data_IF_589224927281
#
_entry.id   IF_589224927281
#
_cell.length_a   1.000
_cell.length_b   1.000
_cell.length_c   1.000
_cell.angle_alpha   90.00
_cell.angle_beta   90.00
_cell.angle_gamma   90.00
#
_symmetry.space_group_name_H-M   'P 1'
#
loop_
_entity.id
_entity.type
_entity.pdbx_description
1 polymer ?
#
# COMPACT_ATOMS: atom_id res chain seq x y z
N UNK A 1 -21.78 -3.85 31.39
CA UNK A 1 -22.38 -5.06 30.54
C UNK A 1 -21.33 -5.96 29.85
N UNK A 2 -21.03 -7.49 30.40
CA UNK A 2 -19.83 -8.02 28.89
C UNK A 2 -20.69 -8.32 27.99
N UNK A 3 -20.81 -8.18 26.70
CA UNK A 3 -20.82 -9.25 25.34
C UNK A 3 -20.34 -10.47 25.42
N UNK A 4 -20.98 -11.69 26.05
CA UNK A 4 -19.91 -12.99 25.58
C UNK A 4 -20.41 -13.75 24.24
N UNK A 5 -21.81 -13.63 23.76
CA UNK A 5 -22.09 -13.78 22.35
C UNK A 5 -22.35 -12.71 21.47
N UNK A 6 -21.91 -12.68 20.22
CA UNK A 6 -22.12 -11.65 19.17
C UNK A 6 -22.34 -12.41 18.04
N UNK A 7 -23.90 -11.71 16.77
CA UNK A 7 -23.55 -12.61 15.95
C UNK A 7 -23.49 -11.45 14.91
N UNK A 8 -22.69 -11.73 13.74
CA UNK A 8 -22.32 -10.55 12.75
C UNK A 8 -22.77 -10.50 11.79
N UNK A 9 -23.75 -10.08 11.27
CA UNK A 9 -24.25 -9.77 9.80
C UNK A 9 -23.43 -8.32 9.07
N UNK A 10 -23.10 -9.24 7.22
CA UNK A 10 -22.74 -8.64 6.75
C UNK A 10 -23.10 -8.98 5.23
N UNK A 11 -23.54 -7.63 4.30
CA UNK A 11 -23.43 -7.80 2.83
C UNK A 11 -22.20 -7.86 1.61
N UNK A 12 -21.07 -7.57 2.42
CA UNK A 12 -20.33 -8.61 1.97
C UNK A 12 -19.44 -9.45 2.20
N UNK A 13 -19.69 -10.49 0.86
CA UNK A 13 -19.20 -11.63 0.79
C UNK A 13 -17.51 -12.24 0.68
N UNK A 14 -16.86 -10.76 0.89
CA UNK A 14 -15.42 -11.10 0.45
C UNK A 14 -14.86 -11.10 1.84
N UNK A 15 -15.38 -9.89 2.62
CA UNK A 15 -14.98 -9.76 4.24
C UNK A 15 -15.17 -10.57 4.90
N UNK A 16 -16.73 -11.27 4.93
CA UNK A 16 -17.06 -12.26 5.87
C UNK A 16 -16.36 -13.60 5.59
N UNK A 17 -15.92 -14.16 4.35
CA UNK A 17 -15.44 -15.59 3.75
C UNK A 17 -14.00 -15.05 4.72
N UNK A 18 -13.37 -13.84 4.38
CA UNK A 18 -12.24 -13.64 4.91
C UNK A 18 -11.85 -13.87 6.22
N UNK A 19 -12.68 -13.14 7.02
CA UNK A 19 -13.18 -13.60 8.53
C UNK A 19 -13.30 -14.65 8.85
N UNK A 20 -13.96 -15.50 8.16
CA UNK A 20 -14.36 -16.97 8.84
C UNK A 20 -12.98 -17.52 8.38
N UNK A 21 -12.41 -17.46 7.28
CA UNK A 21 -10.72 -17.71 7.12
C UNK A 21 -10.98 -18.67 5.69
N UNK A 22 -11.95 -18.60 4.95
CA UNK A 22 -12.31 -19.64 3.68
C UNK A 22 -11.48 -18.35 2.81
N UNK A 23 -11.60 -17.51 2.82
CA UNK A 23 -10.44 -16.76 1.44
C UNK A 23 -9.07 -16.09 2.29
N UNK A 24 -8.19 -15.65 1.47
CA UNK A 24 -7.32 -15.45 1.59
C UNK A 24 -7.12 -13.59 1.40
N UNK A 25 -6.25 -12.97 2.69
CA UNK A 25 -6.22 -11.74 2.49
C UNK A 25 -4.67 -10.96 1.84
N UNK A 26 -5.36 -11.01 0.34
CA UNK A 26 -3.84 -10.45 -0.19
C UNK A 26 -3.05 -9.47 -0.54
N UNK A 27 -4.26 -7.88 -0.19
CA UNK A 27 -4.14 -6.56 -0.59
C UNK A 27 -3.71 -6.20 0.38
N UNK A 28 -2.33 -5.33 0.27
CA UNK A 28 -1.76 -5.56 1.99
C UNK A 28 -2.64 -3.94 2.46
N UNK A 29 -3.13 -3.30 2.23
CA UNK A 29 -4.37 -2.19 2.61
C UNK A 29 -5.19 -3.00 3.97
N UNK A 30 -5.51 -4.34 3.20
CA UNK A 30 -6.49 -5.16 4.01
C UNK A 30 -6.19 -5.64 5.20
N UNK A 31 -4.93 -6.15 4.72
CA UNK A 31 -3.85 -7.38 5.83
C UNK A 31 -4.06 -6.97 7.50
N UNK A 32 -3.97 -5.42 7.42
CA UNK A 32 -3.94 -4.56 8.59
C UNK A 32 -5.66 -4.72 9.34
N UNK A 33 -6.64 -4.41 8.36
CA UNK A 33 -7.88 -4.21 8.83
C UNK A 33 -8.28 -5.97 9.37
N UNK A 34 -7.85 -6.58 8.38
CA UNK A 34 -8.67 -8.40 8.92
C UNK A 34 -7.79 -8.46 10.29
N UNK A 35 -6.46 -8.65 10.27
CA UNK A 35 -5.34 -8.48 11.62
C UNK A 35 -6.32 -7.89 12.60
N UNK A 36 -6.59 -6.80 12.81
CA UNK A 36 -7.24 -5.80 13.78
C UNK A 36 -8.69 -6.88 14.23
N UNK A 37 -9.44 -6.76 12.95
CA UNK A 37 -10.53 -7.41 13.30
C UNK A 37 -10.91 -8.66 13.92
N UNK A 38 -9.79 -9.98 14.09
CA UNK A 38 -9.31 -11.19 14.41
C UNK A 38 -8.81 -10.77 15.41
N UNK A 39 -8.04 -9.93 15.94
CA UNK A 39 -7.82 -9.87 17.33
C UNK A 39 -9.10 -9.27 18.38
N UNK A 40 -9.80 -8.41 17.89
CA UNK A 40 -11.10 -8.25 18.45
C UNK A 40 -11.96 -9.43 18.49
N UNK A 41 -12.12 -10.33 17.74
CA UNK A 41 -13.14 -11.31 17.44
C UNK A 41 -12.79 -12.33 18.70
N UNK A 42 -11.52 -12.55 18.60
CA UNK A 42 -10.65 -13.30 19.82
C UNK A 42 -10.92 -13.10 20.94
N UNK A 43 -11.49 -12.18 21.57
CA UNK A 43 -11.60 -11.47 22.74
C UNK A 43 -12.90 -11.72 22.82
N UNK A 44 -13.78 -11.99 22.10
CA UNK A 44 -15.19 -12.74 22.60
C UNK A 44 -15.33 -14.17 22.74
N UNK A 45 -16.18 -14.39 23.39
CA UNK A 45 -16.45 -16.02 24.07
C UNK A 45 -17.34 -16.90 23.14
N UNK A 46 -18.24 -15.62 22.53
CA UNK A 46 -18.75 -16.28 20.83
C UNK A 46 -19.34 -15.88 19.89
N UNK A 47 -19.07 -16.01 18.91
CA UNK A 47 -18.89 -14.92 17.37
C UNK A 47 -19.49 -15.84 16.72
N UNK A 48 -20.32 -15.24 15.75
CA UNK A 48 -21.52 -15.97 14.77
C UNK A 48 -20.98 -14.76 13.24
N UNK A 49 -20.66 -15.24 12.16
CA UNK A 49 -20.29 -14.42 11.18
C UNK A 49 -21.03 -15.17 10.28
N UNK A 50 -22.06 -14.17 9.47
CA UNK A 50 -23.46 -14.53 8.62
C UNK A 50 -22.94 -13.54 7.43
N UNK A 51 -23.12 -14.00 6.26
CA UNK A 51 -23.40 -13.39 4.71
C UNK A 51 -24.73 -12.70 4.45
N UNK A 52 -25.71 -11.55 4.42
CA UNK A 52 -26.53 -11.60 4.23
C UNK A 52 -26.79 -10.49 3.21
N UNK A 53 -28.42 -10.94 2.10
CA UNK A 53 -28.29 -9.74 0.68
C UNK A 53 -28.45 -8.24 1.34
N UNK A 54 -27.95 -7.65 0.19
CA UNK A 54 -27.73 -6.15 1.00
C UNK A 54 -29.35 -5.86 0.58
N UNK A 55 -30.43 -6.24 0.59
CA UNK A 55 -31.87 -5.82 0.95
C UNK A 55 -32.18 -6.03 2.43
N UNK A 56 -31.24 -7.20 2.99
CA UNK A 56 -31.45 -7.75 4.59
C UNK A 56 -30.35 -6.59 5.51
N UNK A 57 -29.57 -5.98 5.02
CA UNK A 57 -28.55 -4.89 5.68
C UNK A 57 -28.59 -3.33 5.62
N UNK A 58 -29.59 -3.20 5.14
CA UNK A 58 -30.61 -1.42 4.79
C UNK A 58 -30.28 -0.73 6.00
N UNK A 59 -29.96 -0.84 7.17
CA UNK A 59 -29.90 -0.18 8.11
C UNK A 59 -28.56 0.10 8.42
N UNK A 60 -27.38 -0.77 8.15
CA UNK A 60 -26.06 -0.14 8.04
C UNK A 60 -25.66 -0.02 6.65
N UNK A 61 -26.19 -0.17 5.66
CA UNK A 61 -26.28 0.64 4.14
C UNK A 61 -26.87 2.15 4.45
N UNK A 62 -27.59 2.29 5.02
CA UNK A 62 -28.24 3.86 5.30
C UNK A 62 -27.31 4.57 6.11
N UNK A 63 -26.65 4.08 7.27
CA UNK A 63 -25.95 4.89 8.16
C UNK A 63 -24.49 5.19 7.28
N UNK A 64 -23.96 4.45 6.47
CA UNK A 64 -22.51 4.41 5.52
C UNK A 64 -22.94 5.38 4.32
N UNK A 65 -24.39 5.36 3.90
CA UNK A 65 -24.56 6.38 3.15
C UNK A 65 -24.47 7.97 3.74
N UNK A 66 -25.75 7.63 4.89
CA UNK A 66 -25.54 9.31 5.79
C UNK A 66 -24.27 9.34 5.95
N UNK A 67 -23.22 8.86 6.25
CA UNK A 67 -21.92 9.10 6.93
C UNK A 67 -20.70 9.84 6.14
N UNK A 68 -21.30 9.05 5.00
CA UNK A 68 -20.51 9.57 3.04
C UNK A 68 -21.05 11.06 3.39
N UNK A 69 -22.15 11.36 3.44
CA UNK A 69 -22.74 12.12 3.03
C UNK A 69 -22.59 13.65 3.77
N UNK A 70 -22.48 13.55 4.71
CA UNK A 70 -21.63 14.49 5.68
C UNK A 70 -20.31 14.54 5.77
N UNK A 71 -19.42 13.38 4.83
CA UNK A 71 -18.31 13.81 4.89
C UNK A 71 -17.90 14.46 3.75
N UNK A 72 -18.96 15.08 2.74
CA UNK A 72 -18.94 15.37 1.63
C UNK A 72 -18.96 16.58 1.37
N UNK A 73 -20.00 17.49 2.55
CA UNK A 73 -21.07 18.21 2.69
C UNK A 73 -20.22 19.18 3.36
N UNK A 74 -19.16 20.07 2.82
CA UNK A 74 -18.43 20.67 3.25
C UNK A 74 -19.12 22.43 3.89
N UNK A 75 -20.13 22.50 3.61
CA UNK A 75 -20.67 23.99 4.04
C UNK A 75 -21.90 24.19 5.03
N UNK A 76 -22.94 22.66 5.63
CA UNK A 76 -23.84 22.88 6.31
C UNK A 76 -23.09 22.31 8.17
N UNK A 77 -22.92 23.18 8.87
CA UNK A 77 -22.54 22.66 10.16
C UNK A 77 -23.62 21.82 10.63
N UNK A 78 -24.25 20.61 10.57
CA UNK A 78 -25.40 19.33 11.01
C UNK A 78 -24.19 19.37 12.52
N UNK A 79 -25.33 20.19 13.28
CA UNK A 79 -25.28 19.16 14.76
C UNK A 79 -25.70 17.76 15.10
N UNK A 80 -24.81 16.59 14.77
CA UNK A 80 -25.17 15.03 14.54
C UNK A 80 -24.30 15.38 16.49
N UNK A 81 -25.47 15.24 17.19
CA UNK A 81 -24.98 14.42 18.79
C UNK A 81 -24.66 13.09 18.39
N UNK A 82 -23.09 13.12 18.34
CA UNK A 82 -22.26 12.14 17.93
C UNK A 82 -22.17 11.94 19.57
N UNK A 83 -22.80 10.54 20.62
CA UNK A 83 -22.78 9.97 21.78
C UNK A 83 -20.69 9.62 21.81
N UNK A 84 -20.77 9.07 20.80
CA UNK A 84 -18.96 8.47 21.26
C UNK A 84 -18.18 8.08 19.37
N UNK A 85 -16.92 8.76 19.76
CA UNK A 85 -16.26 8.85 18.26
C UNK A 85 -15.38 7.67 18.75
N UNK A 86 -15.60 6.50 18.30
CA UNK A 86 -14.14 5.75 18.14
C UNK A 86 -13.75 5.65 16.88
N UNK A 87 -12.44 6.63 17.51
CA UNK A 87 -11.71 6.56 16.38
C UNK A 87 -10.84 5.44 16.26
N UNK A 88 -10.37 4.57 15.09
CA UNK A 88 -9.22 3.50 15.26
C UNK A 88 -7.96 4.09 15.99
N UNK A 89 -7.49 3.34 16.81
CA UNK A 89 -6.47 3.96 17.17
C UNK A 89 -5.03 3.74 15.86
N UNK A 90 -4.60 4.51 15.63
CA UNK A 90 -3.59 4.39 14.38
C UNK A 90 -2.65 3.23 14.74
N UNK A 91 -3.12 2.24 13.79
CA UNK A 91 -2.94 0.88 13.16
C UNK A 91 -1.53 0.69 13.50
N UNK A 92 -0.44 1.21 14.32
CA UNK A 92 0.88 1.30 14.80
C UNK A 92 1.04 0.62 15.71
N UNK A 93 0.59 0.45 16.37
CA UNK A 93 0.53 -0.34 17.53
C UNK A 93 0.10 -2.11 17.48
N UNK A 94 0.04 -2.32 16.16
CA UNK A 94 -0.31 -4.29 16.50
C UNK A 94 1.06 -4.08 15.19
N UNK A 95 1.95 -3.96 15.21
CA UNK A 95 2.71 -4.72 14.85
C UNK A 95 3.31 -6.42 15.12
N UNK A 96 2.45 -6.74 14.09
CA UNK A 96 2.60 -8.51 13.69
C UNK A 96 4.26 -8.12 13.30
N UNK A 97 5.66 -9.48 13.84
CA UNK A 97 6.62 -9.59 13.69
C UNK A 97 6.57 -9.69 12.42
N UNK A 98 6.88 -8.69 11.58
CA UNK A 98 7.44 -9.33 9.79
C UNK A 98 8.84 -9.09 10.34
N UNK A 99 9.45 -10.32 9.99
CA UNK A 99 10.79 -10.07 10.00
C UNK A 99 11.63 -9.24 9.31
N UNK A 100 11.23 -8.32 8.72
CA UNK A 100 11.84 -7.09 8.16
C UNK A 100 12.05 -5.70 9.26
N UNK A 101 12.71 -5.97 10.70
CA UNK A 101 12.64 -4.90 11.70
C UNK A 101 13.22 -4.05 11.43
N UNK A 102 12.48 -3.18 10.77
CA UNK A 102 12.74 -1.75 10.90
C UNK A 102 13.62 -1.09 12.10
N UNK A 103 14.69 -1.74 12.64
CA UNK A 103 15.12 -0.84 13.87
C UNK A 103 14.99 0.89 13.86
N UNK A 104 13.99 0.24 14.59
CA UNK A 104 14.20 1.95 15.26
C UNK A 104 15.26 1.72 16.41
N UNK A 105 16.02 2.68 16.01
CA UNK A 105 16.87 3.38 16.92
C UNK A 105 16.27 3.40 18.16
N UNK A 106 16.78 3.18 19.37
CA UNK A 106 16.66 3.78 20.40
C UNK A 106 16.40 5.12 20.20
N UNK A 107 15.43 5.74 20.17
CA UNK A 107 15.20 6.93 20.50
C UNK A 107 16.26 7.37 21.64
N UNK A 108 17.48 8.06 20.98
CA UNK A 108 18.54 8.35 21.82
C UNK A 108 18.12 8.77 22.80
N UNK A 109 19.07 8.99 24.11
CA UNK A 109 18.84 8.67 25.45
C UNK A 109 18.31 10.21 26.23
N UNK A 110 18.09 11.76 25.04
CA UNK A 110 17.75 12.86 24.94
C UNK A 110 16.41 13.47 24.03
N UNK A 111 15.54 12.60 23.93
CA UNK A 111 14.67 12.60 23.21
C UNK A 111 14.24 14.61 23.87
N UNK A 112 14.39 15.44 22.92
CA UNK A 112 14.44 16.66 23.17
C UNK A 112 12.70 17.00 23.53
N UNK A 113 11.95 16.57 23.63
CA UNK A 113 10.38 16.84 23.79
C UNK A 113 10.59 16.63 25.53
N UNK A 114 11.43 15.72 25.85
CA UNK A 114 11.25 15.30 27.28
C UNK A 114 11.12 16.38 28.17
N UNK A 115 12.25 17.53 28.20
CA UNK A 115 12.02 18.89 29.08
C UNK A 115 11.14 19.48 28.66
N UNK A 116 10.44 19.67 27.55
CA UNK A 116 8.91 20.22 27.28
C UNK A 116 7.77 19.72 28.02
N UNK A 117 7.55 18.27 27.37
CA UNK A 117 6.58 17.38 28.53
C UNK A 117 6.57 17.49 30.17
N UNK A 118 7.83 17.29 30.53
CA UNK A 118 8.19 17.95 32.32
C UNK A 118 7.89 19.15 32.85
N UNK A 119 7.76 20.16 31.79
CA UNK A 119 7.76 21.31 32.01
C UNK A 119 5.68 21.55 32.30
N UNK A 120 5.50 21.50 30.79
CA UNK A 120 3.86 21.38 30.52
C UNK A 120 2.93 20.58 31.84
N UNK A 121 3.81 18.60 32.30
CA UNK A 121 3.07 18.42 33.07
C UNK A 121 3.54 18.47 34.84
N UNK A 122 4.55 18.68 35.02
CA UNK A 122 5.58 19.07 35.81
C UNK A 122 5.99 20.09 36.62
N UNK A 123 5.66 21.18 35.88
CA UNK A 123 6.26 22.79 35.66
C UNK A 123 7.56 22.70 36.39
N UNK A 124 8.20 21.72 35.58
CA UNK A 124 9.62 21.69 36.08
C UNK A 124 10.50 22.24 34.87
N UNK A 125 11.32 23.52 35.28
CA UNK A 125 12.23 23.92 34.35
C UNK A 125 13.78 23.09 34.87
N UNK A 126 14.77 22.77 33.58
CA UNK A 126 15.44 22.29 33.30
C UNK A 126 16.42 22.97 34.73
N UNK A 127 17.57 21.99 35.16
CA UNK A 127 18.21 22.63 36.35
C UNK A 127 19.82 23.28 35.96
N UNK A 128 19.81 23.50 34.77
CA UNK A 128 21.03 23.98 33.94
C UNK A 128 20.36 25.49 33.70
N UNK A 129 20.95 26.39 34.40
CA UNK A 129 20.90 27.75 33.98
C UNK A 129 22.41 28.45 33.65
N UNK A 130 22.52 27.40 32.52
CA UNK A 130 24.15 27.61 31.65
C UNK A 130 23.71 29.49 31.66
N UNK A 131 24.65 29.84 31.37
CA UNK A 131 25.10 31.72 30.94
C UNK A 131 25.17 31.49 29.58
N UNK A 132 24.47 32.91 29.20
CA UNK A 132 24.29 32.94 27.65
C UNK A 132 25.29 32.61 26.88
N UNK A 133 26.60 32.47 27.38
CA UNK A 133 27.57 32.22 26.52
C UNK A 133 27.63 30.54 26.90
N UNK A 134 27.55 29.92 27.29
CA UNK A 134 27.88 28.41 27.48
C UNK A 134 26.81 28.06 26.78
N UNK A 135 25.54 28.53 26.57
CA UNK A 135 24.14 27.66 25.84
C UNK A 135 24.81 28.30 24.39
N UNK A 136 25.22 29.57 23.82
CA UNK A 136 25.60 29.69 22.67
C UNK A 136 26.79 28.78 22.44
N UNK A 137 27.69 28.56 22.68
CA UNK A 137 28.98 27.02 22.20
C UNK A 137 28.27 26.12 22.43
N UNK A 138 27.29 25.27 23.16
CA UNK A 138 26.32 24.58 22.92
C UNK A 138 25.64 24.38 22.16
N UNK A 139 25.13 25.24 21.49
CA UNK A 139 24.07 25.30 20.18
C UNK A 139 25.20 25.37 18.89
N UNK A 140 26.65 25.94 18.79
CA UNK A 140 27.05 26.31 18.03
C UNK A 140 27.79 24.59 17.57
N UNK A 141 27.94 23.80 18.79
CA UNK A 141 28.59 22.65 18.53
C UNK A 141 27.45 21.30 18.21
N UNK A 142 26.15 21.75 18.51
CA UNK A 142 25.04 21.27 18.30
C UNK A 142 24.95 21.06 16.72
N UNK A 143 25.32 22.86 15.77
CA UNK A 143 24.75 22.79 14.85
C UNK A 143 25.96 22.07 14.10
N UNK A 144 26.98 22.30 14.47
CA UNK A 144 28.58 21.31 13.64
C UNK A 144 27.81 19.89 13.62
N UNK A 145 27.36 19.30 14.65
CA UNK A 145 27.12 18.15 14.63
C UNK A 145 25.72 17.93 13.88
N UNK A 146 24.85 18.30 13.20
CA UNK A 146 24.28 18.47 12.32
C UNK A 146 24.33 17.98 10.91
N UNK A 147 25.01 18.56 10.15
CA UNK A 147 25.43 18.73 8.93
C UNK A 147 25.95 16.73 8.84
N UNK A 148 27.15 16.36 10.00
CA UNK A 148 27.20 14.77 9.92
C UNK A 148 25.86 13.80 9.83
N UNK A 149 25.02 14.47 10.89
CA UNK A 149 23.78 13.48 11.27
C UNK A 149 22.85 13.85 9.49
N UNK A 150 23.04 14.93 8.85
CA UNK A 150 22.04 14.95 7.71
C UNK A 150 22.70 13.85 6.56
N UNK A 151 23.85 14.39 6.97
CA UNK A 151 25.16 13.20 5.92
C UNK A 151 24.75 11.44 5.90
N UNK A 152 24.86 11.22 6.91
CA UNK A 152 24.42 9.78 7.37
C UNK A 152 23.10 9.73 6.99
N UNK A 153 21.79 10.20 7.34
CA UNK A 153 20.42 9.84 7.03
C UNK A 153 20.66 9.83 5.48
N UNK A 154 21.11 11.00 4.98
CA UNK A 154 20.78 10.97 3.27
C UNK A 154 21.89 9.35 2.88
N UNK A 155 22.88 9.10 3.25
CA UNK A 155 23.34 7.65 3.05
C UNK A 155 22.93 6.58 3.15
N UNK A 156 22.14 6.50 4.80
CA UNK A 156 20.94 5.26 4.73
C UNK A 156 19.76 5.51 3.89
N UNK A 157 19.14 6.80 3.58
CA UNK A 157 18.27 6.82 2.80
C UNK A 157 18.30 6.41 1.26
N UNK A 158 19.87 6.45 0.88
CA UNK A 158 20.15 5.98 -0.54
C UNK A 158 20.13 4.28 -0.71
N UNK A 159 21.41 4.11 0.66
CA UNK A 159 21.29 2.71 0.91
C UNK A 159 19.42 1.69 1.12
N UNK A 160 18.92 2.34 1.60
CA UNK A 160 17.35 1.80 1.23
C UNK A 160 17.14 1.50 -0.05
N UNK A 161 16.63 2.95 -0.40
CA UNK A 161 16.12 2.67 -2.01
C UNK A 161 17.20 1.89 -3.30
N UNK A 162 18.46 1.53 -2.72
CA UNK A 162 18.97 0.73 -3.62
C UNK A 162 18.87 -0.43 -3.02
N UNK A 163 18.42 -0.73 -1.57
CA UNK A 163 18.08 -2.19 -1.29
C UNK A 163 16.64 -2.65 -2.09
N UNK A 164 15.93 -1.82 -1.92
CA UNK A 164 14.01 -1.76 -2.34
C UNK A 164 14.66 -2.48 -3.94
N UNK A 165 15.44 -1.75 -4.68
CA UNK A 165 15.88 -1.48 -6.40
C UNK A 165 16.29 -3.12 -6.27
N UNK A 166 17.39 -3.15 -5.69
CA UNK A 166 17.56 -4.98 -6.30
C UNK A 166 16.49 -5.83 -5.69
N UNK A 167 15.99 -5.70 -4.69
CA UNK A 167 15.10 -6.91 -4.47
C UNK A 167 13.84 -7.23 -5.21
N UNK A 168 13.45 -5.31 -5.59
CA UNK A 168 12.12 -5.06 -7.01
C UNK A 168 12.72 -6.16 -8.18
N UNK A 169 14.15 -5.56 -8.59
CA UNK A 169 14.42 -6.10 -9.68
C UNK A 169 15.41 -7.91 -9.97
N UNK A 170 14.97 -8.73 -8.41
CA UNK A 170 15.95 -9.48 -8.53
C UNK A 170 15.20 -10.56 -9.32
N UNK A 171 13.70 -10.55 -9.65
CA UNK A 171 12.99 -11.34 -10.48
C UNK A 171 12.80 -10.65 -11.69
N UNK A 172 13.09 -9.74 -11.80
CA UNK A 172 12.54 -9.27 -13.35
C UNK A 172 13.72 -9.62 -14.20
N UNK A 173 13.37 -10.36 -15.50
CA UNK A 173 14.23 -11.56 -16.79
C UNK A 173 14.35 -9.66 -17.73
N UNK A 174 14.79 -9.44 -18.41
CA UNK A 174 15.26 -8.65 -19.29
C UNK A 174 14.74 -9.48 -20.46
N UNK A 175 13.64 -8.92 -21.06
CA UNK A 175 12.61 -9.43 -22.59
C UNK A 175 13.60 -8.86 -23.34
N UNK A 176 14.55 -9.61 -24.54
CA UNK A 176 14.71 -9.09 -25.75
C UNK A 176 14.18 -9.50 -26.95
N UNK A 177 13.96 -8.95 -28.01
CA UNK A 177 14.05 -10.08 -29.20
C UNK A 177 14.61 -9.62 -30.21
N UNK A 178 14.91 -10.34 -31.25
CA UNK A 178 15.84 -9.89 -32.89
C UNK A 178 14.91 -9.90 -33.59
N UNK A 179 15.59 -9.41 -34.75
CA UNK A 179 15.27 -9.44 -35.79
C UNK A 179 14.87 -10.94 -36.43
N UNK A 180 13.49 -11.70 -36.83
CA UNK A 180 13.12 -13.03 -36.88
C UNK A 180 12.81 -14.12 -36.37
N UNK A 181 12.55 -13.49 -34.96
CA UNK A 181 12.11 -14.13 -33.47
C UNK A 181 10.44 -13.91 -33.84
N UNK A 182 10.07 -15.19 -33.85
CA UNK A 182 8.43 -15.36 -33.80
C UNK A 182 8.44 -14.91 -32.42
N UNK A 183 7.00 -14.28 -32.14
CA UNK A 183 6.51 -13.21 -30.75
C UNK A 183 4.53 -13.64 -30.47
N UNK A 184 4.25 -13.87 -29.98
CA UNK A 184 2.74 -12.86 -29.78
C UNK A 184 2.64 -12.09 -29.12
N UNK A 185 1.60 -11.07 -29.91
CA UNK A 185 1.32 -9.56 -29.18
C UNK A 185 0.08 -10.02 -28.33
N UNK A 186 0.32 -9.32 -27.77
CA UNK A 186 -0.97 -9.23 -26.19
C UNK A 186 -2.03 -8.18 -27.19
N UNK A 187 -3.28 -9.22 -27.02
CA UNK A 187 -4.11 -8.42 -27.68
C UNK A 187 -5.35 -6.73 -26.92
N UNK A 188 -4.89 -5.72 -28.04
CA UNK A 188 -5.27 -4.60 -26.84
C UNK A 188 -6.29 -3.75 -28.37
N UNK A 189 -6.97 -2.59 -27.62
CA UNK A 189 -8.09 -2.05 -28.76
C UNK A 189 -7.22 -1.78 -29.62
N UNK A 190 -5.67 -1.17 -29.01
CA UNK A 190 -5.37 -0.61 -30.16
C UNK A 190 -4.64 -0.88 -31.19
N UNK A 191 -4.64 -2.16 -31.21
CA UNK A 191 -4.42 -3.03 -32.64
C UNK A 191 -5.71 -3.34 -32.62
N UNK A 192 -6.33 -2.89 -33.93
CA UNK A 192 -7.63 -2.69 -34.23
C UNK A 192 -7.93 -3.49 -34.98
N UNK A 193 -7.39 -4.46 -35.80
CA UNK A 193 -7.51 -5.65 -36.69
C UNK A 193 -8.88 -6.96 -36.38
N UNK A 194 -9.12 -7.25 -35.39
CA UNK A 194 -9.32 -8.05 -34.65
C UNK A 194 -10.52 -8.08 -33.80
N UNK A 195 -11.36 -8.53 -33.53
CA UNK A 195 -12.49 -8.11 -32.97
C UNK A 195 -12.22 -8.56 -31.94
N UNK A 196 -12.11 -7.48 -30.27
CA UNK A 196 -11.95 -8.18 -29.09
C UNK A 196 -12.74 -9.23 -28.72
N UNK A 197 -12.14 -10.70 -28.93
CA UNK A 197 -12.48 -11.80 -28.81
C UNK A 197 -13.26 -12.24 -27.33
N UNK A 198 -14.55 -12.57 -27.41
CA UNK A 198 -15.36 -13.23 -26.06
C UNK A 198 -14.03 -13.55 -25.02
N UNK A 199 -14.27 -13.15 -23.84
CA UNK A 199 -13.79 -13.50 -22.57
C UNK A 199 -12.86 -15.17 -22.71
N UNK A 200 -13.18 -16.15 -23.33
CA UNK A 200 -12.84 -17.36 -24.05
C UNK A 200 -11.66 -17.41 -24.79
N UNK A 201 -11.05 -16.06 -25.17
CA UNK A 201 -10.07 -16.47 -26.85
C UNK A 201 -8.91 -15.99 -25.58
N UNK A 202 -7.74 -16.53 -25.62
CA UNK A 202 -6.78 -16.46 -25.45
C UNK A 202 -5.96 -14.51 -25.52
N UNK A 203 -5.22 -14.10 -24.87
CA UNK A 203 -5.02 -13.09 -24.22
C UNK A 203 -3.71 -12.16 -25.58
N UNK A 204 -3.61 -13.68 -25.90
CA UNK A 204 -2.26 -13.43 -27.02
C UNK A 204 -2.95 -13.36 -28.35
N UNK A 205 -2.27 -13.00 -29.10
CA UNK A 205 -1.93 -12.98 -30.96
C UNK A 205 -1.65 -13.60 -31.87
N UNK A 206 -1.29 -13.74 -32.95
CA UNK A 206 -0.11 -14.06 -33.67
C UNK A 206 -0.36 -15.30 -34.13
N UNK A 207 0.89 -16.24 -34.29
CA UNK A 207 2.49 -15.64 -34.47
C UNK A 207 2.57 -14.58 -35.42
N UNK A 208 3.70 -13.67 -35.08
CA UNK A 208 4.08 -12.86 -36.07
C UNK A 208 5.64 -12.74 -35.65
N UNK A 209 6.42 -12.11 -36.72
CA UNK A 209 7.52 -11.99 -36.76
C UNK A 209 8.46 -10.95 -36.65
N UNK A 210 9.46 -10.75 -35.58
CA UNK A 210 9.80 -9.20 -35.66
C UNK A 210 10.65 -9.03 -37.08
N UNK A 211 10.35 -8.01 -37.47
CA UNK A 211 10.70 -7.15 -38.79
C UNK A 211 11.57 -5.77 -38.38
N UNK A 212 11.26 -5.28 -37.03
CA UNK A 212 12.32 -4.26 -36.55
C UNK A 212 12.58 -3.76 -35.30
N UNK A 213 13.86 -3.38 -34.52
CA UNK A 213 14.29 -3.66 -33.27
C UNK A 213 14.52 -2.02 -33.03
N UNK A 214 13.94 -1.39 -31.92
CA UNK A 214 14.26 -0.22 -32.10
C UNK A 214 15.57 -0.07 -30.37
N UNK A 215 16.23 0.80 -30.55
CA UNK A 215 17.06 1.06 -28.83
C UNK A 215 15.83 1.27 -27.99
N UNK A 216 15.03 2.04 -28.36
CA UNK A 216 13.95 2.01 -27.03
C UNK A 216 13.30 0.98 -26.99
N UNK A 217 13.26 -0.50 -27.04
CA UNK A 217 13.09 -1.57 -26.32
C UNK A 217 11.48 -1.60 -26.97
N UNK A 218 11.56 -0.83 -28.35
CA UNK A 218 10.37 -1.16 -29.10
C UNK A 218 10.39 -1.78 -30.66
N UNK A 219 9.12 -2.52 -30.73
CA UNK A 219 9.56 -3.47 -32.10
C UNK A 219 8.19 -3.52 -32.80
N UNK A 220 9.16 -3.60 -34.54
CA UNK A 220 7.51 -3.99 -35.52
C UNK A 220 7.86 -5.01 -35.82
N UNK A 221 6.67 -5.93 -35.85
CA UNK A 221 5.96 -6.75 -36.15
C UNK A 221 5.21 -7.21 -37.26
N UNK A 222 5.67 -8.18 -38.18
CA UNK A 222 4.87 -8.44 -39.57
C UNK A 222 3.76 -9.61 -39.22
N UNK A 223 2.63 -10.11 -39.52
CA UNK A 223 2.50 -11.27 -39.77
C UNK A 223 2.40 -12.09 -41.05
N UNK A 224 2.23 -13.19 -41.16
CA UNK A 224 2.93 -14.39 -42.43
C UNK A 224 2.39 -13.64 -43.67
N UNK A 225 1.58 -12.81 -43.59
CA UNK A 225 0.81 -11.92 -45.13
C UNK A 225 1.46 -10.58 -45.52
N UNK A 226 2.76 -10.29 -44.21
CA UNK A 226 3.57 -8.94 -44.32
C UNK A 226 2.92 -7.91 -44.09
N UNK A 227 1.78 -7.99 -43.65
CA UNK A 227 1.17 -6.39 -42.68
C UNK A 227 2.11 -5.91 -41.09
N UNK A 228 2.21 -4.95 -41.59
CA UNK A 228 3.69 -4.36 -40.30
C UNK A 228 2.55 -4.01 -39.31
N UNK A 229 2.85 -4.62 -38.09
CA UNK A 229 2.02 -4.03 -36.45
C UNK A 229 3.51 -3.41 -35.75
N UNK A 230 2.83 -1.75 -35.53
CA UNK A 230 3.92 -1.33 -34.33
C UNK A 230 4.36 -0.09 -34.79
N UNK A 231 4.94 0.42 -33.97
CA UNK A 231 5.92 0.10 -33.12
C UNK A 231 5.04 -0.10 -31.87
N UNK A 232 5.97 -1.57 -31.42
CA UNK A 232 4.87 -1.88 -30.04
C UNK A 232 6.00 -2.08 -29.20
N UNK A 233 6.36 -2.04 -27.81
CA UNK A 233 6.63 -1.97 -26.45
C UNK A 233 7.26 -3.29 -26.15
N UNK A 234 8.60 -4.17 -26.02
CA UNK A 234 8.47 -5.70 -25.63
C UNK A 234 7.64 -5.85 -24.74
N UNK A 235 7.44 -5.41 -23.58
CA UNK A 235 6.64 -5.92 -22.58
C UNK A 235 5.27 -6.17 -23.14
N UNK A 236 4.37 -5.79 -23.78
CA UNK A 236 3.20 -6.51 -24.63
C UNK A 236 3.68 -7.95 -25.92
N UNK A 237 4.94 -8.16 -26.29
CA UNK A 237 5.31 -9.31 -26.50
C UNK A 237 5.55 -10.65 -25.54
N UNK A 238 6.01 -11.91 -26.01
CA UNK A 238 6.36 -12.91 -25.63
C UNK A 238 6.25 -13.63 -26.91
N UNK A 239 7.84 -14.50 -26.50
CA UNK A 239 8.44 -15.47 -27.64
C UNK A 239 7.46 -16.32 -28.05
N UNK A 240 7.24 -17.07 -28.96
CA UNK A 240 6.69 -17.76 -29.48
C UNK A 240 7.53 -19.10 -29.94
N UNK A 241 7.21 -20.21 -29.67
CA UNK A 241 8.37 -21.17 -30.16
C UNK A 241 7.47 -22.31 -30.90
N UNK A 242 7.20 -22.57 -32.28
CA UNK A 242 6.06 -23.43 -32.81
C UNK A 242 5.97 -24.74 -32.56
#
# INVERSE_FOLDING_TARGET
MKIVDLEIFGDSKLIINQLCGDYEVRKDDLVLYFQYANHLLKNLEGVTLEHVPREENRMADALANLATTLALQEVENFNVHVCEQWILPQLLDCRFEEANAITILPIEDNDWRQPLIDYLQHGKLPNDRLTDEENAKLRLFKLEALDEKRLEAQQQLECYQAQISKAFNKKVKPRSFKFGDLVLALRRPIITNRRTGNKFLSKWDGPYVVVEVYNSGAYKIADEQGFRIGPINGKFLKRYYP
#
